data_IF_006729372775
#
_entry.id   IF_006729372775
#
_cell.length_a   1.000
_cell.length_b   1.000
_cell.length_c   1.000
_cell.angle_alpha   90.00
_cell.angle_beta   90.00
_cell.angle_gamma   90.00
#
_symmetry.space_group_name_H-M   'P 1'
#
loop_
_entity.id
_entity.type
_entity.pdbx_description
1 polymer ?
#
# COMPACT_ATOMS: atom_id res chain seq x y z
N UNK A 1 -8.99 -8.03 10.90
CA UNK A 1 -9.54 -6.70 10.68
C UNK A 1 -9.74 -6.68 9.65
N UNK A 2 -10.23 -5.41 8.57
CA UNK A 2 -9.79 -5.19 7.54
C UNK A 2 -8.38 -4.18 7.09
N UNK A 3 -7.67 -4.55 5.96
CA UNK A 3 -7.18 -2.89 5.83
C UNK A 3 -7.09 -2.74 4.40
N UNK A 4 -7.44 -1.24 3.91
CA UNK A 4 -7.35 -0.80 2.74
C UNK A 4 -5.69 -0.99 2.10
N UNK A 5 -5.66 -1.69 1.10
CA UNK A 5 -4.29 -1.10 0.38
C UNK A 5 -4.24 -0.31 -0.88
N UNK A 6 -3.29 0.33 -0.79
CA UNK A 6 -3.41 0.77 -2.32
C UNK A 6 -1.39 0.86 -2.69
N UNK A 7 -1.08 1.17 -3.55
CA UNK A 7 0.58 0.68 -3.74
C UNK A 7 1.37 1.75 -5.19
N UNK A 8 1.77 2.47 -5.19
CA UNK A 8 2.10 2.98 -5.88
C UNK A 8 4.10 1.98 -6.85
N UNK A 9 4.17 2.59 -7.71
CA UNK A 9 5.16 1.34 -8.32
C UNK A 9 5.42 2.21 -9.74
N UNK A 10 6.84 1.57 -10.30
CA UNK A 10 7.28 2.08 -11.25
C UNK A 10 6.87 1.49 -13.02
N UNK A 11 5.55 2.40 -12.99
CA UNK A 11 5.00 1.75 -14.19
C UNK A 11 4.30 0.42 -14.47
N UNK A 12 3.68 -0.17 -15.40
CA UNK A 12 2.81 -1.01 -15.42
C UNK A 12 3.99 -2.75 -15.51
N UNK A 13 4.01 -3.16 -14.29
CA UNK A 13 4.51 -4.07 -13.98
C UNK A 13 6.05 -4.15 -13.41
N UNK A 14 6.54 -2.32 -12.66
CA UNK A 14 7.48 -1.94 -12.63
C UNK A 14 7.91 -2.18 -10.42
N UNK A 15 8.58 -1.82 -10.69
CA UNK A 15 9.04 -1.90 -9.04
C UNK A 15 8.22 -1.31 -8.04
N UNK A 16 7.88 -1.89 -6.95
CA UNK A 16 7.22 -0.98 -5.72
C UNK A 16 7.77 0.49 -5.75
N UNK A 17 7.57 1.19 -5.54
CA UNK A 17 7.78 2.74 -4.75
C UNK A 17 7.24 3.22 -3.49
N UNK A 18 5.96 3.12 -3.11
CA UNK A 18 5.57 2.90 -2.20
C UNK A 18 3.78 2.07 -2.02
N UNK A 19 3.79 1.63 -0.36
CA UNK A 19 2.75 1.14 0.06
C UNK A 19 2.44 2.05 1.42
N UNK A 20 1.14 1.30 1.66
CA UNK A 20 -0.19 2.33 2.40
C UNK A 20 -0.89 1.42 2.47
N UNK A 21 -1.05 0.99 3.71
CA UNK A 21 -2.45 -0.19 4.64
C UNK A 21 -3.41 1.09 5.57
N UNK A 22 -4.15 1.31 5.27
CA UNK A 22 -5.75 1.76 6.16
C UNK A 22 -6.62 0.99 7.38
N UNK A 23 -6.54 1.27 8.29
CA UNK A 23 -7.29 -0.15 9.18
C UNK A 23 -8.82 0.61 8.57
N UNK A 24 -9.94 -0.26 8.86
CA UNK A 24 -11.09 -0.31 8.88
C UNK A 24 -11.78 1.06 9.84
N UNK A 25 -11.16 0.51 11.33
CA UNK A 25 -11.98 1.29 12.21
C UNK A 25 -11.22 2.44 12.82
N UNK A 26 -10.05 3.26 11.76
CA UNK A 26 -9.19 4.52 11.98
C UNK A 26 -8.31 4.54 12.58
N UNK A 27 -7.89 3.37 12.92
CA UNK A 27 -6.30 3.10 14.16
C UNK A 27 -5.39 3.42 13.51
N UNK A 28 -3.92 3.13 13.94
CA UNK A 28 -2.99 3.37 13.59
C UNK A 28 -2.57 2.74 11.94
N UNK A 29 -2.21 3.81 11.10
CA UNK A 29 -2.11 3.60 9.66
C UNK A 29 -0.80 3.30 9.44
N UNK A 30 -0.50 2.48 7.77
CA UNK A 30 0.61 1.88 7.75
C UNK A 30 1.57 2.63 6.18
N UNK A 31 2.59 3.56 6.26
CA UNK A 31 3.19 3.68 5.28
C UNK A 31 4.38 3.76 4.89
N UNK A 32 5.01 2.95 3.81
CA UNK A 32 6.67 3.03 3.51
C UNK A 32 6.80 3.77 2.40
N UNK A 33 7.86 3.93 1.89
CA UNK A 33 8.53 4.23 0.57
C UNK A 33 9.72 3.03 0.77
N UNK A 34 9.69 2.89 -0.38
CA UNK A 34 10.67 2.13 -0.72
C UNK A 34 11.87 2.45 -1.14
N UNK A 35 13.29 2.32 -1.11
CA UNK A 35 14.37 2.99 -1.66
C UNK A 35 14.52 2.19 -3.35
N UNK A 36 15.04 3.44 -3.86
CA UNK A 36 15.07 2.89 -5.85
C UNK A 36 16.32 4.01 -5.83
N UNK A 37 16.85 3.55 -6.57
CA UNK A 37 18.18 4.53 -7.25
C UNK A 37 17.20 4.73 -8.34
N UNK A 38 16.98 4.89 -9.22
CA UNK A 38 15.83 5.79 -10.20
C UNK A 38 14.62 5.21 -10.66
N UNK A 39 13.84 6.08 -11.11
CA UNK A 39 12.04 6.04 -11.23
C UNK A 39 12.29 5.95 -13.24
N UNK A 40 12.15 4.69 -13.82
CA UNK A 40 11.97 5.12 -14.97
C UNK A 40 10.89 5.30 -16.00
N UNK A 41 10.09 4.95 -15.54
CA UNK A 41 8.84 5.40 -15.87
C UNK A 41 8.05 7.50 -15.82
N UNK A 42 8.32 7.97 -16.94
CA UNK A 42 8.64 9.70 -16.68
C UNK A 42 6.99 9.94 -16.11
N UNK A 43 5.99 9.49 -16.12
CA UNK A 43 4.94 9.83 -15.97
C UNK A 43 4.97 9.60 -13.95
N UNK A 44 5.85 8.13 -13.65
CA UNK A 44 5.48 7.98 -12.76
C UNK A 44 6.45 9.24 -11.86
N UNK A 45 7.37 9.45 -12.12
CA UNK A 45 8.62 10.78 -11.94
C UNK A 45 8.20 11.78 -11.49
N UNK A 46 6.99 12.34 -12.47
CA UNK A 46 5.94 13.38 -12.18
C UNK A 46 5.06 13.59 -11.44
N UNK A 47 4.64 12.52 -11.20
CA UNK A 47 2.70 12.37 -11.13
C UNK A 47 2.56 11.60 -9.77
N UNK A 48 3.92 10.85 -9.17
CA UNK A 48 4.08 9.99 -8.15
C UNK A 48 5.36 10.52 -7.18
N UNK A 49 6.06 10.45 -7.71
CA UNK A 49 7.59 10.96 -6.51
C UNK A 49 7.60 11.88 -5.74
N UNK A 50 7.33 13.31 -6.55
CA UNK A 50 6.73 14.32 -5.96
C UNK A 50 5.98 14.60 -4.67
N UNK A 51 5.02 13.19 -4.69
CA UNK A 51 4.08 13.15 -3.83
C UNK A 51 4.31 12.21 -2.37
N UNK A 52 5.46 11.58 -2.42
CA UNK A 52 5.99 10.48 -1.26
C UNK A 52 6.00 11.30 0.11
N UNK A 53 6.18 12.21 0.48
CA UNK A 53 6.00 12.98 1.52
C UNK A 53 4.83 13.98 1.98
N UNK A 54 4.17 13.65 1.21
CA UNK A 54 2.17 14.45 1.39
C UNK A 54 1.36 13.36 2.37
N UNK A 55 2.50 12.75 3.26
CA UNK A 55 1.80 12.50 4.25
C UNK A 55 1.71 12.87 5.72
N UNK A 56 0.92 12.53 6.20
CA UNK A 56 0.84 13.23 8.02
C UNK A 56 2.22 13.33 8.49
N UNK A 57 3.19 14.10 9.03
CA UNK A 57 4.66 14.15 9.99
C UNK A 57 4.46 12.71 10.80
N UNK A 58 4.23 12.22 11.37
CA UNK A 58 4.15 11.13 11.94
C UNK A 58 4.48 9.49 11.13
N UNK A 59 3.70 9.97 9.85
CA UNK A 59 3.89 8.43 9.16
C UNK A 59 5.03 8.75 7.82
N UNK A 60 6.24 9.81 7.85
CA UNK A 60 7.03 10.37 7.26
C UNK A 60 8.10 9.34 7.89
N UNK A 61 8.64 8.84 6.25
CA UNK A 61 9.77 7.16 7.49
C UNK A 61 10.55 7.55 6.20
N UNK A 62 12.10 7.74 6.11
CA UNK A 62 13.12 7.25 5.60
C UNK A 62 12.85 5.92 4.57
N UNK A 63 13.23 6.21 2.96
CA UNK A 63 13.21 5.28 2.33
C UNK A 63 13.23 3.99 2.61
N UNK A 64 12.86 2.63 3.09
CA UNK A 64 13.14 1.63 3.51
C UNK A 64 13.49 0.68 2.03
N UNK A 65 14.16 -0.11 2.33
CA UNK A 65 14.87 -1.65 1.84
C UNK A 65 13.55 -2.35 1.65
N UNK A 66 13.07 -2.90 0.49
CA UNK A 66 12.09 -3.71 0.35
C UNK A 66 11.73 -4.94 1.50
N UNK A 67 13.03 -5.66 2.04
CA UNK A 67 13.03 -6.40 2.87
C UNK A 67 12.48 -5.66 4.20
N UNK A 68 13.32 -4.71 4.50
CA UNK A 68 13.21 -3.89 5.72
C UNK A 68 11.32 -3.25 5.84
N UNK A 69 11.27 -3.01 4.85
CA UNK A 69 9.75 -2.56 4.79
C UNK A 69 8.38 -3.74 4.95
N UNK A 70 8.71 -5.17 4.16
CA UNK A 70 8.26 -5.78 4.24
C UNK A 70 8.24 -6.78 6.20
N UNK A 71 9.59 -6.74 6.81
CA UNK A 71 9.84 -6.97 7.86
C UNK A 71 8.85 -5.82 8.96
N UNK A 72 8.82 -4.38 8.38
CA UNK A 72 8.06 -3.02 9.39
C UNK A 72 6.66 -3.28 8.98
N UNK A 73 6.18 -3.81 7.92
CA UNK A 73 4.47 -4.64 7.80
C UNK A 73 4.12 -6.02 8.57
N UNK A 74 5.18 -6.63 8.82
CA UNK A 74 5.04 -7.77 9.65
C UNK A 74 4.49 -7.52 10.53
N UNK A 75 5.87 -6.27 11.46
CA UNK A 75 5.68 -6.17 12.85
C UNK A 75 4.50 -5.48 12.92
N UNK A 76 4.07 -4.31 12.20
CA UNK A 76 2.72 -3.67 12.81
C UNK A 76 1.64 -4.42 12.81
N UNK A 77 1.62 -5.15 11.64
CA UNK A 77 0.45 -6.77 11.87
C UNK A 77 0.27 -7.14 12.55
N UNK A 78 1.49 -7.58 13.32
CA UNK A 78 1.80 -8.54 14.52
C UNK A 78 0.14 -8.67 15.55
N UNK A 79 -0.31 -7.74 16.13
CA UNK A 79 -1.00 -7.60 16.42
C UNK A 79 -2.35 -8.29 16.43
N UNK A 80 -2.70 -8.55 15.15
CA UNK A 80 -4.11 -9.10 14.16
C UNK A 80 -3.33 -10.57 13.49
N UNK A 81 -4.15 -11.38 13.90
CA UNK A 81 -3.65 -12.90 13.56
C UNK A 81 -4.56 -13.53 12.25
N UNK A 82 -5.31 -12.63 12.16
CA UNK A 82 -6.22 -13.29 10.74
C UNK A 82 -6.64 -11.00 10.07
N UNK A 83 -5.36 -10.85 9.51
CA UNK A 83 -5.57 -9.78 8.95
C UNK A 83 -6.32 -9.71 7.06
N UNK A 84 -7.36 -9.07 6.81
CA UNK A 84 -8.33 -9.23 5.37
C UNK A 84 -7.49 -8.11 4.78
N UNK A 85 -6.68 -8.04 3.80
CA UNK A 85 -6.26 -7.03 3.03
C UNK A 85 -7.04 -6.82 1.64
N UNK A 86 -7.62 -5.87 2.18
CA UNK A 86 -8.58 -5.37 0.66
C UNK A 86 -7.79 -4.19 -0.58
N UNK A 87 -7.92 -4.51 -1.71
CA UNK A 87 -7.33 -3.15 -2.79
C UNK A 87 -8.14 -3.60 -4.01
N UNK A 88 -8.94 -2.20 -4.58
CA UNK A 88 -9.67 -2.44 -5.87
C UNK A 88 -8.80 -3.11 -6.85
N UNK A 89 -7.35 -2.95 -7.19
CA UNK A 89 -6.54 -3.10 -8.21
C UNK A 89 -5.45 -4.17 -7.87
N UNK A 90 -5.44 -5.19 -8.94
CA UNK A 90 -5.14 -6.90 -8.61
C UNK A 90 -3.43 -6.44 -8.88
N UNK A 91 -2.80 -5.37 -9.12
CA UNK A 91 -1.07 -5.19 -9.31
C UNK A 91 -1.10 -5.03 -7.90
N UNK A 92 -2.06 -4.24 -6.70
CA UNK A 92 -1.45 -3.73 -5.46
C UNK A 92 -1.34 -5.29 -4.88
N UNK A 93 -2.45 -6.02 -4.98
CA UNK A 93 -2.49 -7.27 -4.27
C UNK A 93 -0.81 -8.23 -4.71
N UNK A 94 -0.19 -8.22 -6.35
CA UNK A 94 1.13 -8.56 -6.61
C UNK A 94 2.19 -8.16 -5.93
N UNK A 95 1.98 -6.97 -5.79
CA UNK A 95 2.88 -5.97 -5.18
C UNK A 95 3.53 -6.24 -3.49
N UNK A 96 2.31 -6.48 -2.51
CA UNK A 96 2.20 -6.69 -1.45
C UNK A 96 2.84 -8.16 -1.25
N UNK A 97 2.00 -9.36 -1.73
CA UNK A 97 2.44 -10.39 -2.36
C UNK A 97 4.21 -10.47 -2.59
N UNK A 98 4.39 -9.84 -3.48
CA UNK A 98 6.65 -10.34 -3.93
C UNK A 98 6.79 -9.29 -2.60
N UNK A 99 6.15 -8.01 -2.49
CA UNK A 99 7.14 -7.72 -1.28
C UNK A 99 7.28 -8.68 -0.16
N UNK A 100 6.39 -9.32 0.67
CA UNK A 100 6.57 -10.51 2.08
C UNK A 100 7.91 -11.51 1.89
N UNK A 101 8.05 -12.03 -0.13
CA UNK A 101 9.32 -12.68 -0.59
C UNK A 101 10.34 -12.03 -0.20
N UNK A 102 11.26 -12.44 0.80
CA UNK A 102 12.58 -11.57 1.16
C UNK A 102 13.59 -12.62 0.21
N UNK A 103 13.57 -13.54 -0.24
CA UNK A 103 14.13 -13.96 -0.93
C UNK A 103 14.29 -15.85 -1.15
N UNK A 104 15.11 -16.23 -2.05
CA UNK A 104 14.85 -17.59 -2.46
C UNK A 104 14.29 -18.52 -1.19
N UNK A 105 12.87 -19.00 -1.07
CA UNK A 105 12.22 -19.82 -0.18
C UNK A 105 12.25 -19.32 1.10
N UNK A 106 12.30 -18.11 1.42
CA UNK A 106 11.97 -17.01 2.29
C UNK A 106 11.20 -15.75 1.99
N UNK A 107 10.23 -15.80 3.12
CA UNK A 107 9.17 -14.55 3.75
C UNK A 107 9.56 -14.12 4.58
N UNK A 108 9.09 -12.93 5.12
CA UNK A 108 8.44 -12.46 6.23
C UNK A 108 7.39 -13.51 7.36
N UNK A 109 8.06 -13.59 8.09
CA UNK A 109 7.26 -14.37 9.36
C UNK A 109 5.52 -13.88 9.72
N UNK A 110 4.65 -14.30 9.71
CA UNK A 110 3.53 -13.70 9.30
C UNK A 110 2.39 -14.84 10.02
N UNK A 111 1.76 -14.60 10.58
CA UNK A 111 0.18 -15.23 11.10
C UNK A 111 -0.42 -16.08 10.63
N UNK A 112 -0.95 -15.38 9.29
CA UNK A 112 -1.69 -15.38 8.45
C UNK A 112 -2.24 -14.30 7.76
N UNK A 113 -2.90 -14.21 6.46
CA UNK A 113 -3.53 -12.84 5.98
C UNK A 113 -4.72 -13.33 4.81
N UNK A 114 -5.19 -12.92 4.77
CA UNK A 114 -6.51 -13.16 3.76
C UNK A 114 -6.39 -11.49 2.45
N UNK A 115 -6.29 -12.10 1.23
CA UNK A 115 -5.72 -11.02 0.37
C UNK A 115 -7.82 -11.51 -0.54
N UNK A 116 -8.10 -9.92 -0.36
CA UNK A 116 -9.51 -9.68 -1.11
C UNK A 116 -9.53 -8.64 -2.43
N UNK A 117 -9.65 -9.34 -3.59
CA UNK A 117 -9.93 -8.63 -4.76
C UNK A 117 -11.33 -7.62 -4.62
N UNK A 118 -11.38 -6.55 -4.50
CA UNK A 118 -12.69 -5.74 -4.21
C UNK A 118 -12.68 -4.88 -5.59
N UNK A 119 -12.76 -5.06 -6.89
CA UNK A 119 -13.34 -4.22 -7.94
C UNK A 119 -14.21 -2.62 -7.75
N UNK A 120 -13.74 -1.58 -8.02
CA UNK A 120 -14.76 -0.62 -7.85
C UNK A 120 -15.16 -0.63 -9.00
N UNK A 121 -16.47 -0.13 -9.28
CA UNK A 121 -17.34 0.43 -10.73
C UNK A 121 -17.64 1.63 -9.95
N UNK A 122 -17.05 2.22 -11.32
CA UNK A 122 -17.92 4.09 -11.11
C UNK A 122 -16.61 4.74 -10.25
N UNK A 123 -15.76 4.00 -9.71
CA UNK A 123 -14.99 4.96 -8.75
C UNK A 123 -13.57 4.73 -9.10
N UNK A 124 -12.53 5.94 -8.74
CA UNK A 124 -11.38 5.91 -8.84
C UNK A 124 -10.56 6.70 -7.70
N UNK A 125 -9.62 5.77 -6.87
CA UNK A 125 -8.91 5.94 -5.74
C UNK A 125 -8.39 7.49 -5.79
N UNK A 126 -7.40 7.55 -6.89
CA UNK A 126 -6.67 8.38 -7.04
C UNK A 126 -7.16 9.67 -7.35
N UNK A 127 -8.53 9.54 -8.14
CA UNK A 127 -9.68 10.30 -8.60
C UNK A 127 -10.08 11.53 -7.31
N UNK A 128 -10.37 10.78 -6.05
CA UNK A 128 -11.07 10.70 -5.32
C UNK A 128 -10.36 11.03 -3.54
N UNK A 129 -9.48 11.08 -4.09
CA UNK A 129 -8.04 10.94 -2.42
C UNK A 129 -7.86 12.16 -2.39
N UNK A 130 -6.92 13.14 -1.35
CA UNK A 130 -6.94 14.30 -0.96
C UNK A 130 -5.25 14.50 -1.89
N UNK A 131 -4.61 13.49 -2.00
CA UNK A 131 -3.32 13.37 -2.71
C UNK A 131 -3.27 12.65 -3.92
N UNK A 132 -4.35 12.65 -5.11
CA UNK A 132 -3.99 11.83 -6.36
C UNK A 132 -2.32 11.14 -6.54
N UNK A 133 -2.58 9.63 -6.19
CA UNK A 133 -1.16 9.37 -6.69
C UNK A 133 -0.05 8.61 -5.24
N UNK A 134 -0.61 9.05 -4.72
CA UNK A 134 -0.27 8.74 -3.08
C UNK A 134 -0.91 7.37 -2.35
N UNK A 135 0.03 6.44 -2.22
CA UNK A 135 -0.46 4.83 -1.54
C UNK A 135 -1.18 5.36 -0.24
N UNK A 136 -1.14 6.41 0.93
CA UNK A 136 -1.64 6.37 1.72
C UNK A 136 -3.06 7.23 1.24
N UNK A 137 -3.29 8.09 0.64
CA UNK A 137 -4.31 9.05 0.67
C UNK A 137 -5.23 8.02 -0.93
N UNK A 138 -4.65 7.53 -1.66
CA UNK A 138 -5.38 6.56 -2.52
C UNK A 138 -5.88 5.82 -1.42
N UNK A 139 -5.23 4.61 -0.44
CA UNK A 139 -5.92 3.50 0.54
C UNK A 139 -6.75 4.17 1.80
N UNK A 140 -6.93 5.26 1.93
CA UNK A 140 -8.07 6.31 2.60
C UNK A 140 -8.84 6.27 1.95
N UNK A 141 -9.34 6.65 0.44
CA UNK A 141 -10.12 6.67 -0.09
C UNK A 141 -10.78 5.48 -0.86
N UNK A 142 -9.72 4.41 -0.50
CA UNK A 142 -10.94 2.97 -0.69
C UNK A 142 -11.27 2.84 0.45
N UNK A 143 -10.81 2.59 1.51
CA UNK A 143 -11.95 2.59 2.79
C UNK A 143 -12.76 3.06 2.69
N UNK A 144 -12.55 4.57 2.39
CA UNK A 144 -13.93 5.79 3.14
C UNK A 144 -15.18 5.66 1.65
N UNK A 145 -14.63 4.85 0.95
CA UNK A 145 -15.91 4.54 -0.31
C UNK A 145 -16.31 2.78 0.01
N UNK A 146 -15.61 2.07 0.37
CA UNK A 146 -16.23 0.88 0.38
C UNK A 146 -17.14 0.60 2.12
N UNK A 147 -16.54 1.57 3.20
CA UNK A 147 -16.95 1.73 4.40
C UNK A 147 -18.38 2.29 4.20
N UNK A 148 -18.41 3.21 3.48
CA UNK A 148 -19.99 4.34 3.82
C UNK A 148 -20.64 3.92 2.60
N UNK A 149 -20.76 3.11 1.25
CA UNK A 149 -21.19 2.93 0.06
C UNK A 149 -21.21 1.41 -0.41
N UNK A 150 -21.05 1.00 0.10
CA UNK A 150 -20.86 -0.58 -0.18
C UNK A 150 -21.30 -1.53 0.79
N UNK A 151 -21.52 -1.30 2.34
CA UNK A 151 -21.84 -1.73 3.36
C UNK A 151 -22.06 -0.70 4.28
#
# INVERSE_FOLDING_TARGET
>A
MRYFLDTEYDGFGGALLSIALVPEDGGEEFYAVIAHDVVTDPWVERNVVPYFDMVPEGLKSPHLSRPAAAEALAHWLSHDPDPEIVADWPEDLAQLSMMLVTGPGRMVPLHGLTLRFQPLHNFSTAANSAVPHNALHDARALRDHIMNHLE
#
